data_IF_030491072762
#
_entry.id   IF_030491072762
#
_cell.length_a   1.000
_cell.length_b   1.000
_cell.length_c   1.000
_cell.angle_alpha   90.00
_cell.angle_beta   90.00
_cell.angle_gamma   90.00
#
_symmetry.space_group_name_H-M   'P 1'
#
loop_
_entity.id
_entity.type
_entity.pdbx_description
1 polymer ?
#
# COMPACT_ATOMS: atom_id res chain seq x y z
N UNK A 1 11.50 11.90 0.68
CA UNK A 1 10.59 12.25 -0.20
C UNK A 1 9.18 11.84 0.32
N UNK A 2 8.35 11.03 -0.81
CA UNK A 2 6.97 10.76 -0.57
C UNK A 2 7.03 9.54 -0.59
N UNK A 3 6.59 8.33 0.85
CA UNK A 3 6.32 7.21 0.33
C UNK A 3 5.18 6.49 0.04
N UNK A 4 4.81 5.37 -0.96
CA UNK A 4 3.39 4.95 -0.69
C UNK A 4 3.74 3.33 -0.27
N UNK A 5 3.75 2.56 0.19
CA UNK A 5 3.68 1.45 0.44
C UNK A 5 2.45 0.60 0.25
N UNK A 6 2.34 -0.71 -0.49
CA UNK A 6 0.94 -1.36 -0.91
C UNK A 6 0.99 -2.52 -0.81
N UNK A 7 0.45 -3.57 0.03
CA UNK A 7 0.70 -4.32 0.78
C UNK A 7 -0.78 -5.09 0.34
N UNK A 8 -0.80 -6.91 -0.21
CA UNK A 8 -1.89 -7.54 -0.34
C UNK A 8 -1.60 -8.64 0.47
N UNK A 9 -2.87 -9.24 1.60
CA UNK A 9 -2.11 -10.21 2.02
C UNK A 9 -1.15 -10.44 2.31
N UNK A 10 -0.19 -11.75 2.55
CA UNK A 10 1.06 -11.70 2.43
C UNK A 10 2.21 -10.83 2.53
N UNK A 11 1.93 -9.79 1.28
CA UNK A 11 3.06 -8.97 0.80
C UNK A 11 2.95 -8.00 2.51
N UNK A 12 2.32 -8.00 3.28
CA UNK A 12 2.44 -7.30 4.98
C UNK A 12 4.01 -7.45 5.63
N UNK A 13 4.65 -8.92 4.68
CA UNK A 13 5.91 -8.53 5.45
C UNK A 13 6.39 -7.96 5.40
N UNK A 14 6.98 -8.11 4.22
CA UNK A 14 7.92 -7.37 3.54
C UNK A 14 7.52 -5.74 3.71
N UNK A 15 6.36 -5.25 4.15
CA UNK A 15 6.17 -3.80 4.10
C UNK A 15 6.15 -3.94 5.27
N UNK A 16 5.89 -4.15 6.33
CA UNK A 16 6.03 -4.28 7.85
C UNK A 16 7.14 -3.65 7.83
N UNK A 17 8.75 -4.35 7.09
CA UNK A 17 9.93 -3.51 7.38
C UNK A 17 10.17 -2.71 6.55
N UNK A 18 9.72 -2.39 5.49
CA UNK A 18 10.19 -0.89 5.39
C UNK A 18 8.77 -0.05 6.04
N UNK A 19 7.60 0.00 6.21
CA UNK A 19 7.29 0.65 7.18
C UNK A 19 7.86 0.99 8.32
N UNK A 20 8.77 0.37 9.11
CA UNK A 20 9.47 0.88 10.29
C UNK A 20 10.62 1.29 9.66
N UNK A 21 11.02 1.28 8.72
CA UNK A 21 12.66 1.53 8.28
C UNK A 21 12.56 2.39 7.53
N UNK A 22 12.07 2.89 6.24
CA UNK A 22 12.69 3.56 5.43
C UNK A 22 12.28 5.03 6.24
N UNK A 23 13.86 6.06 5.76
CA UNK A 23 13.27 7.09 5.96
C UNK A 23 11.94 8.15 5.65
N UNK A 24 11.79 9.43 6.45
CA UNK A 24 10.82 10.15 6.07
C UNK A 24 10.49 10.67 7.15
N UNK A 25 9.47 12.04 7.19
CA UNK A 25 9.33 12.59 8.26
C UNK A 25 7.65 12.22 8.54
N UNK A 26 7.28 13.29 9.81
CA UNK A 26 6.20 12.26 9.63
C UNK A 26 5.09 13.42 8.38
N UNK A 27 3.97 12.08 8.28
CA UNK A 27 3.28 12.25 6.90
C UNK A 27 3.83 11.73 5.37
N UNK A 28 5.17 11.78 5.67
CA UNK A 28 5.94 11.38 4.26
C UNK A 28 5.38 10.04 3.74
N UNK A 29 5.03 9.59 4.82
CA UNK A 29 5.02 7.48 4.72
C UNK A 29 3.95 7.08 4.70
N UNK A 30 2.88 6.45 3.97
CA UNK A 30 1.75 6.06 3.58
C UNK A 30 1.44 4.14 3.67
N UNK A 31 1.09 3.40 4.47
CA UNK A 31 0.84 2.20 3.98
C UNK A 31 -1.10 1.72 3.55
N UNK A 32 -0.70 1.34 2.55
CA UNK A 32 -2.55 0.70 2.43
C UNK A 32 -2.04 -0.61 1.92
N UNK A 33 -2.75 -1.42 3.03
CA UNK A 33 -3.11 -3.10 3.07
C UNK A 33 -4.31 -3.30 2.54
N UNK A 34 -4.42 -3.97 1.49
CA UNK A 34 -5.55 -4.72 1.23
C UNK A 34 -5.65 -6.20 2.04
N UNK A 35 -6.66 -6.57 2.44
CA UNK A 35 -7.12 -8.07 2.93
C UNK A 35 -8.49 -8.48 2.76
N UNK A 36 -8.96 -9.69 3.03
CA UNK A 36 -10.11 -10.07 2.54
C UNK A 36 -11.34 -9.26 3.34
N UNK A 37 -11.02 -9.48 5.01
CA UNK A 37 -11.79 -9.27 5.84
C UNK A 37 -10.95 -8.37 6.73
N UNK A 38 -11.38 -7.43 7.88
CA UNK A 38 -10.65 -6.72 9.10
C UNK A 38 -9.82 -7.87 9.75
N UNK A 39 -10.04 -9.24 10.15
CA UNK A 39 -9.87 -10.40 10.56
C UNK A 39 -8.32 -10.55 9.99
N UNK A 40 -8.67 -10.42 9.01
CA UNK A 40 -7.19 -10.68 7.84
C UNK A 40 -6.09 -9.79 7.92
N UNK A 41 -6.38 -8.60 8.58
CA UNK A 41 -4.99 -7.57 8.96
C UNK A 41 -4.52 -8.10 9.73
N UNK A 42 -3.49 -9.09 9.77
CA UNK A 42 -2.02 -9.79 10.33
C UNK A 42 -1.42 -8.31 10.62
N UNK A 43 -0.41 -8.14 11.74
CA UNK A 43 0.24 -7.60 12.16
C UNK A 43 -0.33 -5.89 12.21
N UNK A 44 -1.76 -6.23 12.24
CA UNK A 44 -2.22 -4.63 12.63
C UNK A 44 -2.27 -3.93 13.37
N UNK A 45 -1.89 -4.42 14.96
CA UNK A 45 -1.70 -3.61 15.90
C UNK A 45 -0.65 -3.03 15.81
N UNK A 46 0.65 -4.09 15.34
CA UNK A 46 1.95 -3.17 15.17
C UNK A 46 2.26 -2.32 14.36
N UNK A 47 1.48 -2.70 13.03
CA UNK A 47 1.84 -1.49 11.96
C UNK A 47 1.07 0.05 13.01
N UNK A 48 -0.10 -0.34 13.55
CA UNK A 48 -0.77 0.99 14.13
C UNK A 48 0.19 1.90 15.13
N UNK A 49 1.06 0.93 15.96
CA UNK A 49 2.24 1.29 16.75
C UNK A 49 3.12 2.10 15.83
N UNK A 50 3.66 1.20 14.51
CA UNK A 50 4.43 2.15 13.57
C UNK A 50 4.21 3.65 13.27
N UNK A 51 2.93 3.14 12.77
CA UNK A 51 2.15 4.62 12.28
C UNK A 51 2.37 5.61 13.26
N UNK A 52 1.76 5.67 14.53
CA UNK A 52 1.76 6.44 15.25
C UNK A 52 3.44 6.97 16.04
N UNK A 53 4.16 6.28 16.14
CA UNK A 53 5.10 6.71 16.68
C UNK A 53 6.23 7.21 15.17
N UNK A 54 6.07 7.38 14.57
CA UNK A 54 6.81 7.80 13.05
C UNK A 54 5.71 9.03 12.22
N UNK A 55 4.36 9.15 13.03
CA UNK A 55 3.31 10.13 12.25
C UNK A 55 3.19 9.43 10.58
N UNK A 56 3.19 8.17 10.67
CA UNK A 56 2.73 7.56 9.11
C UNK A 56 1.47 7.18 9.05
N UNK A 57 1.24 7.44 7.84
CA UNK A 57 -0.37 7.25 7.40
C UNK A 57 -1.00 5.44 7.80
N UNK A 58 -1.64 5.10 7.85
CA UNK A 58 -1.86 3.59 7.90
C UNK A 58 -3.37 3.50 7.32
N UNK A 59 -3.45 2.62 6.02
CA UNK A 59 -4.88 2.80 5.06
C UNK A 59 -5.03 0.73 5.31
N UNK A 60 -6.55 0.85 5.62
CA UNK A 60 -6.63 -0.51 4.83
C UNK A 60 -7.91 -0.32 4.16
N UNK A 61 -8.12 -1.48 3.39
CA UNK A 61 -8.84 -1.70 2.20
C UNK A 61 -9.67 -3.37 2.19
N UNK A 62 -11.20 -3.19 2.34
CA UNK A 62 -11.35 -4.88 2.71
C UNK A 62 -12.39 -4.80 1.56
N UNK A 63 -12.69 -6.70 1.48
CA UNK A 63 -14.25 -6.81 1.05
C UNK A 63 -15.20 -6.12 1.87
N UNK A 64 -16.24 -5.98 1.18
CA UNK A 64 -17.85 -5.65 0.91
C UNK A 64 -18.22 -6.78 1.42
N UNK A 65 -19.44 -6.50 2.88
CA UNK A 65 -19.74 -7.94 3.29
C UNK A 65 -20.58 -8.88 1.91
N UNK A 66 -20.91 -8.03 0.92
CA UNK A 66 -21.32 -8.93 -0.31
C UNK A 66 -20.21 -9.55 -0.99
N UNK A 67 -19.00 -9.42 -0.46
CA UNK A 67 -17.63 -9.75 -1.36
C UNK A 67 -16.71 -9.07 -2.17
N UNK A 68 -17.77 -7.92 -2.65
CA UNK A 68 -17.21 -7.61 -3.62
C UNK A 68 -15.65 -6.23 -3.49
N UNK A 69 -14.83 -6.34 -4.22
CA UNK A 69 -13.25 -5.75 -3.54
C UNK A 69 -13.59 -4.30 -3.73
N UNK A 70 -12.58 -3.66 -2.79
CA UNK A 70 -12.44 -2.37 -3.14
C UNK A 70 -11.92 -2.25 -3.64
N UNK A 71 -12.22 -0.66 -4.65
CA UNK A 71 -11.86 -0.05 -5.86
C UNK A 71 -10.21 0.61 -5.69
N UNK A 72 -9.40 0.07 -6.08
CA UNK A 72 -7.55 0.82 -6.15
C UNK A 72 -7.76 1.16 -7.89
N UNK A 73 -8.60 1.96 -8.35
CA UNK A 73 -8.33 2.55 -9.14
C UNK A 73 -7.35 4.13 -9.70
N UNK A 74 -7.00 4.19 -10.43
CA UNK A 74 -6.08 5.62 -10.60
C UNK A 74 -7.21 6.67 -10.13
N UNK A 75 -8.16 6.66 -10.40
CA UNK A 75 -8.68 8.06 -9.64
C UNK A 75 -8.97 8.28 -7.97
N UNK A 76 -9.48 6.36 -7.44
CA UNK A 76 -9.67 6.29 -6.43
C UNK A 76 -8.14 6.53 -5.57
N UNK A 77 -7.10 6.10 -6.42
CA UNK A 77 -5.68 6.63 -5.29
C UNK A 77 -5.49 8.18 -5.73
N UNK A 78 -5.33 8.89 -6.69
CA UNK A 78 -5.51 10.37 -6.49
C UNK A 78 -6.06 10.85 -5.74
N UNK A 79 -7.23 10.38 -5.73
CA UNK A 79 -8.13 11.14 -4.13
C UNK A 79 -7.26 10.92 -3.01
N UNK A 80 -6.95 9.87 -3.22
CA UNK A 80 -6.85 9.40 -1.27
C UNK A 80 -5.79 9.79 -0.97
N UNK A 81 -4.60 10.20 -2.16
CA UNK A 81 -3.05 10.13 -1.97
C UNK A 81 -3.06 11.59 -2.85
N UNK A 82 -2.75 12.36 -1.77
CA UNK A 82 -2.12 13.93 -2.54
C UNK A 82 -0.82 14.06 -2.97
N UNK A 83 -0.36 14.54 -4.28
CA UNK A 83 0.66 13.79 -5.27
C UNK A 83 1.41 12.88 -5.25
N UNK A 84 0.43 11.68 -5.46
CA UNK A 84 1.17 10.54 -5.75
C UNK A 84 1.66 10.14 -6.69
N UNK A 85 1.64 11.01 -7.84
CA UNK A 85 2.94 10.92 -8.99
C UNK A 85 4.17 11.11 -8.53
N UNK A 86 4.60 11.64 -7.77
CA UNK A 86 5.73 12.06 -6.42
C UNK A 86 6.17 11.41 -5.48
N UNK A 87 5.86 9.98 -5.36
CA UNK A 87 5.46 9.17 -4.55
C UNK A 87 6.88 8.02 -5.38
N UNK A 88 7.56 7.80 -4.21
CA UNK A 88 8.17 6.07 -4.68
C UNK A 88 7.55 5.28 -3.68
N UNK A 89 7.27 4.03 -5.01
CA UNK A 89 6.08 2.77 -4.22
C UNK A 89 6.77 1.37 -4.50
N UNK A 90 6.58 1.58 -3.12
CA UNK A 90 6.37 -0.34 -3.06
C UNK A 90 5.49 -0.80 -2.69
N UNK A 91 5.57 -1.76 -3.86
CA UNK A 91 4.35 -2.85 -4.05
C UNK A 91 4.34 -4.44 -3.84
N UNK A 92 4.13 -4.88 -2.49
CA UNK A 92 4.00 -6.66 -2.90
C UNK A 92 2.91 -7.17 -2.53
N UNK A 93 2.44 -8.37 -3.52
CA UNK A 93 0.79 -9.03 -3.32
C UNK A 93 0.73 -10.18 -4.50
N UNK A 94 -0.30 -10.77 -4.32
CA UNK A 94 -0.74 -11.54 -5.26
C UNK A 94 -0.21 -11.46 -7.16
N UNK A 95 -0.09 -12.11 -7.62
CA UNK A 95 0.31 -11.91 -9.38
C UNK A 95 -1.00 -10.59 -10.03
N UNK A 96 -1.81 -10.92 -9.24
CA UNK A 96 -3.33 -10.05 -10.24
C UNK A 96 -3.89 -9.18 -9.22
N UNK A 97 -3.37 -9.11 -7.86
CA UNK A 97 -3.52 -7.99 -6.93
C UNK A 97 -2.43 -6.96 -7.99
N UNK A 98 -1.09 -7.82 -7.85
CA UNK A 98 -0.30 -6.85 -8.10
C UNK A 98 -0.22 -5.76 -9.62
N UNK A 99 -0.37 -6.73 -10.53
CA UNK A 99 -1.12 -5.81 -11.89
C UNK A 99 -1.70 -5.05 -11.65
N UNK A 100 -3.23 -5.14 -11.19
CA UNK A 100 -4.43 -4.93 -11.18
C UNK A 100 -3.45 -3.08 -10.02
N UNK A 101 -3.33 -2.63 -9.43
CA UNK A 101 -2.20 -1.87 -8.42
C UNK A 101 -1.38 -0.88 -9.33
N UNK A 102 -0.13 -1.94 -9.79
CA UNK A 102 0.41 -1.42 -10.89
C UNK A 102 -0.19 -0.48 -11.68
N UNK A 103 -0.75 -0.79 -12.70
CA UNK A 103 -1.80 -0.47 -13.69
C UNK A 103 -2.45 0.65 -13.09
N UNK A 104 -3.07 0.56 -11.95
CA UNK A 104 -3.49 1.73 -11.66
C UNK A 104 -2.44 2.97 -10.89
N UNK A 105 -1.59 2.59 -10.20
CA UNK A 105 -0.62 3.53 -10.04
C UNK A 105 0.17 4.44 -11.53
N UNK A 106 0.33 3.60 -12.88
CA UNK A 106 0.76 4.29 -13.71
C UNK A 106 -0.56 5.27 -14.29
N UNK A 107 -1.87 4.62 -13.93
CA UNK A 107 -2.81 5.43 -14.56
C UNK A 107 -3.24 6.64 -13.49
N UNK A 108 -2.69 6.77 -12.81
CA UNK A 108 -2.67 7.72 -11.70
C UNK A 108 -1.63 9.02 -12.23
N UNK A 109 -0.19 8.45 -13.10
CA UNK A 109 0.68 9.34 -13.40
C UNK A 109 1.95 8.70 -12.11
N UNK A 110 2.07 7.81 -11.70
CA UNK A 110 3.11 7.66 -11.45
C UNK A 110 4.67 6.94 -12.21
N UNK A 111 5.82 7.74 -11.69
CA UNK A 111 6.56 7.19 -13.34
C UNK A 111 6.95 5.50 -12.93
N UNK A 112 7.14 4.42 -13.92
CA UNK A 112 7.47 3.26 -13.85
C UNK A 112 8.24 3.31 -12.74
N UNK A 113 9.44 3.88 -12.74
CA UNK A 113 10.90 3.56 -12.06
C UNK A 113 10.76 3.94 -10.93
N UNK A 114 9.66 4.53 -10.51
CA UNK A 114 9.39 4.74 -8.97
C UNK A 114 8.36 4.23 -8.68
N UNK A 115 8.15 2.74 -9.36
CA UNK A 115 7.07 1.36 -8.92
C UNK A 115 8.42 0.04 -8.44
N UNK A 116 8.25 0.11 -7.56
CA UNK A 116 9.18 -1.12 -7.08
C UNK A 116 8.11 -2.33 -7.00
N UNK A 117 8.81 -3.32 -7.60
CA UNK A 117 7.42 -4.13 -7.09
C UNK A 117 8.42 -5.56 -7.12
N UNK A 118 8.04 -6.59 -5.80
CA UNK A 118 8.70 -7.59 -5.94
C UNK A 118 7.46 -8.85 -5.92
N UNK A 119 7.64 -9.50 -6.94
CA UNK A 119 6.73 -10.59 -7.37
C UNK A 119 7.17 -11.48 -6.70
N UNK A 120 6.73 -11.99 -5.67
CA UNK A 120 7.03 -13.46 -4.89
C UNK A 120 6.43 -14.45 -6.15
N UNK A 121 7.14 -15.00 -6.86
CA UNK A 121 7.37 -16.02 -7.80
C UNK A 121 8.34 -17.36 -6.80
N UNK A 122 7.98 -18.73 -6.73
CA UNK A 122 8.76 -19.39 -5.54
C UNK A 122 8.15 -20.32 -7.21
#
# INVERSE_FOLDING_TARGET
GKVLLVAGGVGITPMRALFETLPGAAGDITLLYRANSTQDLALWGELAKIADERGARLMYAVNSPDGERPDISAESLRRKIADIDRHDVFLCGPPGFARSVYEALRGAGVPARRIHHESFEM
#
